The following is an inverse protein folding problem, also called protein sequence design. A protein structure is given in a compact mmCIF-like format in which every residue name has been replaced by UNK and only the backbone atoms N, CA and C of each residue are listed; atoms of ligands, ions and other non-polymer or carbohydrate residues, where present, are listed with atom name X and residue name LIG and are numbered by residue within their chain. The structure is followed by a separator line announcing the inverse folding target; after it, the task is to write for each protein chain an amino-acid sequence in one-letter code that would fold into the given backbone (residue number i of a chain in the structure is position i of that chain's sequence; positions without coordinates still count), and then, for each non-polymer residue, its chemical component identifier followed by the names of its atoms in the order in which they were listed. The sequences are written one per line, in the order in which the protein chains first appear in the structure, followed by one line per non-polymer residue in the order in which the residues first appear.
data_IF_877497674602
#
_entry.id   IF_877497674602
#
_cell.length_a   1.000
_cell.length_b   1.000
_cell.length_c   1.000
_cell.angle_alpha   90.00
_cell.angle_beta   90.00
_cell.angle_gamma   90.00
#
_symmetry.space_group_name_H-M   'P 1'
#
loop_
_entity.id
_entity.type
_entity.pdbx_description
1 polymer ?
#
# COMPACT_ATOMS: atom_id res chain seq x y z
N UNK A 1 10.59 7.72 -11.48
CA UNK A 1 9.78 6.97 -10.62
C UNK A 1 8.53 7.18 -11.27
N UNK A 2 8.34 8.72 -11.48
CA UNK A 2 6.63 8.50 -11.80
C UNK A 2 6.31 8.19 -13.08
N UNK A 3 7.25 7.94 -14.33
CA UNK A 3 6.95 7.77 -15.35
C UNK A 3 7.56 6.30 -15.48
N UNK A 4 7.67 5.92 -14.54
CA UNK A 4 7.70 4.36 -14.36
C UNK A 4 6.69 3.35 -13.91
N UNK A 5 5.92 4.51 -12.94
CA UNK A 5 4.35 4.08 -12.44
C UNK A 5 3.30 3.97 -13.69
N UNK A 6 4.11 5.33 -14.30
CA UNK A 6 2.79 5.37 -15.21
C UNK A 6 2.64 4.27 -16.29
N UNK A 7 3.60 3.94 -16.69
CA UNK A 7 4.10 2.59 -18.06
C UNK A 7 3.60 1.56 -17.30
N UNK A 8 4.20 1.00 -15.79
CA UNK A 8 3.87 -0.60 -14.92
C UNK A 8 2.21 -0.32 -14.43
N UNK A 9 1.93 0.87 -14.65
CA UNK A 9 0.28 0.80 -14.35
C UNK A 9 -0.65 1.19 -15.27
N UNK A 10 0.04 1.24 -16.55
CA UNK A 10 -0.84 1.78 -17.45
C UNK A 10 -2.13 3.30 -17.94
N UNK A 11 -1.48 3.77 -16.86
CA UNK A 11 -1.86 5.25 -16.21
C UNK A 11 -2.17 5.71 -17.57
N UNK A 12 -3.21 5.97 -18.32
CA UNK A 12 -4.26 6.91 -19.09
C UNK A 12 -4.37 8.23 -18.72
N UNK A 13 -4.60 8.66 -17.76
CA UNK A 13 -5.01 9.99 -16.91
C UNK A 13 -4.17 10.44 -15.71
N UNK A 14 -2.76 10.56 -16.19
CA UNK A 14 -1.66 10.87 -14.60
C UNK A 14 -2.43 12.13 -13.57
N UNK A 15 -2.77 12.93 -14.47
CA UNK A 15 -3.52 14.08 -13.66
C UNK A 15 -4.93 14.12 -12.36
N UNK A 16 -5.06 12.89 -12.89
CA UNK A 16 -6.65 12.17 -12.21
C UNK A 16 -6.22 11.02 -10.96
N UNK A 17 -4.62 10.71 -11.30
CA UNK A 17 -4.43 9.69 -10.47
C UNK A 17 -3.01 9.66 -9.67
N UNK A 18 -2.30 10.81 -9.92
CA UNK A 18 -1.63 11.50 -9.12
C UNK A 18 -2.09 12.58 -8.13
N UNK A 19 -2.09 12.67 -6.61
CA UNK A 19 -2.17 13.71 -5.94
C UNK A 19 -1.52 15.45 -5.39
N UNK A 20 -0.73 15.19 -7.12
CA UNK A 20 0.02 16.56 -7.25
C UNK A 20 1.54 16.58 -6.94
N UNK A 21 2.28 17.80 -7.38
CA UNK A 21 3.24 17.54 -7.60
C UNK A 21 4.06 17.56 -6.14
N UNK A 22 3.19 18.36 -5.43
CA UNK A 22 3.59 18.48 -3.84
C UNK A 22 3.75 17.31 -2.90
N UNK A 23 3.36 16.35 -3.19
CA UNK A 23 3.40 15.16 -2.70
C UNK A 23 4.00 13.94 -3.51
N UNK A 24 4.74 14.50 -4.33
CA UNK A 24 5.76 13.49 -5.39
C UNK A 24 7.02 12.94 -4.32
N UNK A 25 7.02 13.50 -3.11
CA UNK A 25 8.01 12.89 -2.08
C UNK A 25 7.58 12.01 -1.53
N UNK A 26 6.57 11.95 -1.30
CA UNK A 26 5.36 10.77 -0.79
C UNK A 26 5.21 9.74 -0.83
N UNK A 27 5.03 9.44 -2.14
CA UNK A 27 5.09 8.44 -3.09
C UNK A 27 6.36 7.16 -3.28
N UNK A 28 5.75 6.01 -2.79
CA UNK A 28 6.80 5.12 -2.44
C UNK A 28 7.03 4.12 -3.51
N UNK A 29 6.00 3.73 -4.48
CA UNK A 29 5.80 2.74 -5.25
C UNK A 29 4.67 2.32 -5.70
N UNK A 30 4.20 0.82 -6.01
CA UNK A 30 3.16 0.29 -6.54
C UNK A 30 2.28 -0.59 -5.68
N UNK A 31 1.07 -0.31 -5.49
CA UNK A 31 0.01 -0.94 -4.54
C UNK A 31 0.05 -2.27 -5.18
N UNK A 32 -0.67 -3.66 -5.23
CA UNK A 32 -1.53 -4.54 -6.02
C UNK A 32 -2.05 -5.33 -5.11
N UNK A 33 -4.21 -5.40 -5.36
CA UNK A 33 -4.47 -6.48 -4.58
C UNK A 33 -4.88 -7.33 -5.84
N UNK A 34 -5.17 -8.55 -5.54
CA UNK A 34 -5.34 -9.29 -6.33
C UNK A 34 -7.10 -9.15 -7.35
N UNK A 35 -7.30 -9.19 -8.31
CA UNK A 35 -8.45 -8.54 -9.33
C UNK A 35 -8.92 -7.51 -8.87
N UNK A 36 -7.74 -6.34 -8.24
CA UNK A 36 -7.79 -5.11 -9.05
C UNK A 36 -6.63 -4.33 -9.72
N UNK A 37 -6.79 -2.99 -10.19
CA UNK A 37 -5.60 -2.78 -10.72
C UNK A 37 -4.64 -2.11 -10.50
N UNK A 38 -3.32 -2.41 -10.46
CA UNK A 38 -2.36 -1.81 -10.18
C UNK A 38 -2.39 0.17 -9.51
N UNK A 39 -1.98 0.43 -8.57
CA UNK A 39 -2.24 1.77 -8.46
C UNK A 39 -0.76 2.12 -7.69
N UNK A 40 -0.67 3.74 -7.75
CA UNK A 40 0.34 4.69 -7.17
C UNK A 40 0.33 4.35 -5.39
N UNK A 41 1.34 4.00 -4.72
CA UNK A 41 1.21 4.30 -3.58
C UNK A 41 1.73 5.19 -2.42
N UNK A 42 1.32 6.11 -2.12
CA UNK A 42 1.94 6.82 -1.10
C UNK A 42 2.15 6.60 0.36
N UNK A 43 2.58 7.11 0.75
CA UNK A 43 3.29 7.24 2.28
C UNK A 43 2.71 8.12 3.24
N UNK A 44 1.16 7.81 3.75
CA UNK A 44 0.09 8.48 4.42
C UNK A 44 0.52 9.22 5.28
N UNK A 45 1.33 8.74 6.16
CA UNK A 45 2.45 9.77 7.34
C UNK A 45 2.95 10.95 6.97
N UNK A 46 3.46 10.83 5.66
CA UNK A 46 4.25 12.11 5.13
C UNK A 46 3.25 13.03 4.53
N UNK A 47 2.33 12.23 3.92
CA UNK A 47 0.96 12.69 2.90
C UNK A 47 0.23 14.02 4.18
N UNK A 48 0.25 13.66 5.14
CA UNK A 48 -0.53 14.29 6.15
C UNK A 48 0.63 14.79 7.44
N UNK A 49 1.51 15.23 7.36
CA UNK A 49 2.90 15.73 7.68
C UNK A 49 3.07 16.94 6.88
N UNK A 50 2.83 16.63 5.27
CA UNK A 50 3.03 18.07 4.43
C UNK A 50 1.48 18.82 4.53
N UNK A 51 0.31 18.52 4.93
CA UNK A 51 -0.81 18.87 4.92
C UNK A 51 -0.70 20.14 6.11
N UNK A 52 -0.11 18.87 7.70
CA UNK A 52 -0.26 19.70 8.88
C UNK A 52 0.83 21.01 8.51
N UNK A 53 1.91 20.92 7.94
CA UNK A 53 3.10 22.44 7.63
C UNK A 53 2.04 23.36 7.10
N UNK A 54 1.70 22.76 5.63
CA UNK A 54 1.24 23.91 4.81
C UNK A 54 0.12 24.87 5.23
N UNK A 55 -0.91 24.13 6.29
CA UNK A 55 -1.87 24.59 6.40
C UNK A 55 -2.12 25.29 7.96
N UNK A 56 -0.85 24.54 8.93
CA UNK A 56 -0.91 24.95 10.22
C UNK A 56 -1.75 24.33 11.13
N UNK A 57 -2.49 23.05 10.08
CA UNK A 57 -2.84 22.22 11.27
C UNK A 57 -2.88 21.58 12.34
N UNK A 58 -3.62 21.06 12.83
CA UNK A 58 -3.28 19.64 14.26
C UNK A 58 -3.67 18.13 13.03
N UNK A 59 -2.83 17.30 13.75
CA UNK A 59 -3.77 15.78 13.22
C UNK A 59 -4.55 15.98 12.56
N UNK A 60 -5.33 16.01 13.59
CA UNK A 60 -7.19 15.81 13.56
C UNK A 60 -7.71 16.59 12.40
N UNK A 61 -7.20 18.22 12.22
CA UNK A 61 -8.06 18.65 11.48
C UNK A 61 -6.98 18.01 10.17
N UNK A 62 -5.92 17.62 9.92
CA UNK A 62 -5.39 17.32 8.61
C UNK A 62 -5.63 16.30 8.02
N UNK A 63 -5.80 15.02 8.89
CA UNK A 63 -6.82 13.93 8.78
C UNK A 63 -8.24 14.20 8.20
N UNK A 64 -8.82 15.26 8.81
CA UNK A 64 -10.16 15.49 8.06
C UNK A 64 -10.07 16.28 6.54
N UNK A 65 -9.15 17.24 6.58
CA UNK A 65 -8.43 17.55 5.23
C UNK A 65 -8.17 17.07 4.18
N UNK A 66 -7.46 15.41 4.53
CA UNK A 66 -7.08 14.63 4.15
C UNK A 66 -8.36 13.46 3.04
N UNK A 67 -9.43 13.23 3.89
CA UNK A 67 -10.09 12.62 3.40
C UNK A 67 -11.22 13.45 2.50
N UNK A 68 -11.70 14.66 3.01
CA UNK A 68 -12.58 15.35 2.17
C UNK A 68 -11.55 16.15 0.38
N UNK A 69 -10.67 16.55 0.91
CA UNK A 69 -9.85 16.78 -0.51
C UNK A 69 -8.47 16.22 -0.90
N UNK A 70 -8.70 14.64 -0.54
CA UNK A 70 -7.76 14.19 -1.22
C UNK A 70 -8.16 12.41 -1.44
N UNK A 71 -8.06 11.63 -0.49
CA UNK A 71 -8.88 10.69 -0.19
C UNK A 71 -10.50 10.59 -1.40
N UNK A 72 -11.18 11.39 -0.88
CA UNK A 72 -12.35 11.60 -1.65
C UNK A 72 -12.28 11.59 -2.96
N UNK A 73 -11.06 12.44 -3.82
CA UNK A 73 -11.18 12.92 -4.69
C UNK A 73 -10.25 11.96 -6.21
N UNK A 74 -9.45 10.98 -5.23
CA UNK A 74 -8.66 10.19 -5.89
C UNK A 74 -8.83 8.61 -5.26
N UNK A 75 -9.91 8.21 -6.28
CA UNK A 75 -10.32 6.81 -5.68
C UNK A 75 -9.22 5.61 -6.56
N UNK A 76 -8.29 5.82 -7.37
CA UNK A 76 -7.25 5.09 -7.83
C UNK A 76 -5.95 5.09 -7.40
N UNK A 77 -5.77 5.67 -6.34
CA UNK A 77 -4.99 5.44 -5.21
C UNK A 77 -4.75 4.93 -4.24
N UNK A 78 -3.64 4.58 -3.33
CA UNK A 78 -3.37 3.60 -2.55
C UNK A 78 -2.34 4.58 -1.42
N UNK A 79 -3.40 4.49 -0.13
CA UNK A 79 -2.55 5.35 1.01
C UNK A 79 -1.41 3.94 2.00
N UNK A 80 -0.58 4.22 2.29
CA UNK A 80 -0.03 3.39 3.30
C UNK A 80 0.20 3.94 4.10
N UNK A 81 -0.44 3.73 5.65
CA UNK A 81 0.43 3.92 7.03
C UNK A 81 1.38 2.90 7.41
N UNK A 82 2.25 3.59 7.32
CA UNK A 82 3.28 2.22 7.99
C UNK A 82 3.19 2.33 9.72
N UNK A 83 3.01 1.19 10.41
CA UNK A 83 3.00 0.84 11.34
C UNK A 83 3.59 -0.24 11.72
N UNK A 84 4.76 -0.15 12.69
CA UNK A 84 6.01 -1.41 12.93
C UNK A 84 5.05 -2.50 13.07
N UNK A 85 5.16 -3.51 12.82
CA UNK A 85 4.73 -5.18 12.25
C UNK A 85 4.42 -5.12 13.75
N UNK A 86 3.03 -5.43 13.57
CA UNK A 86 2.69 -6.06 15.23
C UNK A 86 1.47 -6.59 14.69
N UNK A 87 0.89 -7.50 14.14
CA UNK A 87 -0.35 -7.75 14.12
C UNK A 87 -1.28 -7.82 14.81
N UNK A 88 -1.22 -7.30 15.88
CA UNK A 88 -2.18 -7.57 16.88
C UNK A 88 -3.22 -5.90 17.07
N UNK A 89 -1.55 -5.07 17.00
CA UNK A 89 -2.33 -3.63 16.29
C UNK A 89 -2.62 -3.28 15.14
N UNK A 90 -2.17 -3.77 13.84
CA UNK A 90 -3.34 -4.09 13.16
C UNK A 90 -4.93 -4.59 12.93
N UNK A 91 -5.06 -5.27 13.79
CA UNK A 91 -6.31 -5.81 13.82
C UNK A 91 -7.43 -4.51 14.35
N UNK A 92 -6.67 -3.72 15.19
CA UNK A 92 -7.75 -2.55 14.92
C UNK A 92 -8.20 -1.83 14.42
N UNK A 93 -7.30 -1.92 12.94
CA UNK A 93 -7.80 -0.68 11.60
C UNK A 93 -8.80 -1.86 10.96
N UNK A 94 -9.12 -3.10 11.23
CA UNK A 94 -10.20 -3.90 10.48
C UNK A 94 -10.46 -5.58 11.35
N UNK A 95 -11.27 -5.48 12.04
CA UNK A 95 -11.39 -6.79 13.13
C UNK A 95 -11.66 -8.30 11.88
N UNK A 96 -11.71 -7.99 10.23
CA UNK A 96 -11.82 -8.93 9.87
C UNK A 96 -10.37 -8.90 9.05
N UNK A 97 -9.36 -8.32 9.47
CA UNK A 97 -8.20 -7.97 8.57
C UNK A 97 -7.60 -9.73 8.17
N UNK A 98 -7.31 -9.66 6.88
CA UNK A 98 -6.54 -10.86 6.79
C UNK A 98 -4.75 -10.67 6.56
N UNK A 99 -4.21 -11.90 7.06
CA UNK A 99 -2.56 -11.97 7.30
C UNK A 99 -2.39 -12.99 6.07
N UNK A 100 -1.18 -12.72 5.59
CA UNK A 100 -0.72 -14.17 4.87
C UNK A 100 0.38 -14.62 5.83
N UNK A 101 0.09 -15.99 5.72
CA UNK A 101 0.67 -17.49 6.48
C UNK A 101 1.83 -17.68 6.03
N UNK A 102 2.69 -17.93 6.77
CA UNK A 102 3.82 -18.37 6.52
C UNK A 102 5.09 -17.34 6.09
N UNK A 103 4.51 -16.28 6.34
CA UNK A 103 5.65 -15.09 6.53
C UNK A 103 6.05 -14.03 7.53
N UNK A 104 6.82 -13.66 7.76
CA UNK A 104 7.66 -13.31 8.77
C UNK A 104 6.67 -11.75 9.26
N UNK A 105 6.39 -10.82 10.23
CA UNK A 105 6.18 -10.26 9.97
C UNK A 105 6.77 -8.99 9.97
N UNK A 106 8.04 -9.12 9.79
CA UNK A 106 9.07 -8.09 9.33
C UNK A 106 9.30 -8.29 7.54
N UNK A 107 7.89 -9.00 6.80
CA UNK A 107 7.46 -8.27 5.70
C UNK A 107 6.24 -7.28 5.54
N UNK A 108 5.81 -6.97 6.66
CA UNK A 108 4.72 -6.62 7.12
C UNK A 108 4.62 -4.96 7.28
N UNK A 109 4.26 -4.16 6.23
CA UNK A 109 4.46 -2.50 6.06
C UNK A 109 3.57 -1.39 7.40
N UNK A 110 2.22 -2.17 7.47
CA UNK A 110 1.39 -1.91 7.95
C UNK A 110 0.02 -2.05 7.22
N UNK A 111 -0.94 -0.71 7.41
CA UNK A 111 -2.14 -0.96 6.33
C UNK A 111 -2.49 -0.53 5.32
N UNK A 112 -3.00 -0.51 4.48
CA UNK A 112 -3.29 0.49 2.83
C UNK A 112 -4.72 0.72 3.09
N UNK A 113 -5.07 1.76 2.61
CA UNK A 113 -6.13 2.55 2.46
C UNK A 113 -6.27 2.97 0.57
N UNK A 114 -7.66 3.07 0.49
CA UNK A 114 -8.10 3.41 -0.78
C UNK A 114 -9.54 4.05 -0.60
N UNK A 115 -10.01 4.77 -1.27
CA UNK A 115 -11.38 5.40 -1.40
C UNK A 115 -12.56 3.86 -1.32
N UNK A 116 -13.32 3.78 -0.80
CA UNK A 116 -14.45 2.80 -0.91
C UNK A 116 -13.87 1.46 -0.56
N UNK A 117 -12.61 1.42 -0.30
CA UNK A 117 -12.03 -0.06 0.09
C UNK A 117 -11.82 -0.25 1.73
N UNK A 118 -12.24 -1.40 1.84
CA UNK A 118 -11.49 -2.21 3.63
C UNK A 118 -10.34 -1.67 3.39
N UNK A 119 -10.08 -1.36 4.95
CA UNK A 119 -8.62 -1.43 5.20
C UNK A 119 -7.89 -2.65 5.53
N UNK A 120 -7.08 -3.05 4.83
CA UNK A 120 -6.38 -3.87 4.16
C UNK A 120 -4.94 -4.01 5.23
N UNK A 121 -4.07 -5.41 5.66
CA UNK A 121 -2.77 -5.28 5.98
C UNK A 121 -1.56 -5.52 4.38
N UNK A 122 -1.08 -4.78 4.66
CA UNK A 122 -0.31 -4.47 3.20
C UNK A 122 1.71 -4.87 3.79
N UNK A 123 1.69 -5.74 2.50
CA UNK A 123 2.98 -6.41 2.28
C UNK A 123 3.87 -5.70 1.36
N UNK A 124 5.28 -5.54 1.94
CA UNK A 124 6.76 -5.50 0.88
C UNK A 124 6.63 -6.62 0.55
N UNK A 125 6.94 -6.52 -1.15
CA UNK A 125 6.94 -8.27 -1.87
C UNK A 125 8.38 -8.20 -2.05
N UNK A 126 9.36 -7.38 -1.87
CA UNK A 126 10.57 -7.64 -1.75
C UNK A 126 11.29 -8.67 -0.54
N UNK A 127 10.44 -8.26 0.49
CA UNK A 127 10.63 -8.72 2.12
C UNK A 127 9.79 -10.30 2.29
N UNK A 128 8.75 -10.69 1.61
CA UNK A 128 8.50 -11.77 1.11
C UNK A 128 9.26 -12.83 0.68
N UNK A 129 9.67 -12.60 -0.68
CA UNK A 129 10.62 -13.32 -1.71
C UNK A 129 11.92 -13.32 -0.97
N UNK A 130 12.69 -12.41 -0.12
CA UNK A 130 13.56 -12.96 1.07
C UNK A 130 12.63 -13.98 1.71
N UNK A 131 12.23 -13.69 2.39
CA UNK A 131 11.39 -15.13 3.38
C UNK A 131 11.51 -16.38 2.87
N UNK A 132 10.91 -16.53 1.71
CA UNK A 132 10.83 -17.66 1.20
C UNK A 132 12.16 -18.24 0.64
N UNK A 133 12.89 -17.28 0.37
CA UNK A 133 14.26 -17.66 0.18
C UNK A 133 15.19 -18.08 1.45
N UNK A 134 14.84 -17.38 2.50
CA UNK A 134 15.73 -17.94 3.69
C UNK A 134 14.91 -18.74 4.43
N UNK A 135 13.65 -19.51 4.18
CA UNK A 135 13.13 -20.64 4.02
C UNK A 135 13.38 -21.66 3.68
N UNK A 136 14.63 -21.61 2.60
CA UNK A 136 15.05 -22.81 1.69
C UNK A 136 14.39 -22.54 0.31
N UNK A 137 13.66 -22.06 -0.42
CA UNK A 137 13.45 -21.76 -2.01
C UNK A 137 14.42 -21.11 -2.34
N UNK A 138 14.83 -21.88 -3.74
CA UNK A 138 15.85 -21.05 -4.65
C UNK A 138 15.24 -20.13 -5.07
N UNK A 139 15.85 -18.96 -5.42
CA UNK A 139 15.31 -17.61 -6.32
C UNK A 139 13.96 -17.55 -7.03
N UNK A 140 14.45 -18.36 -7.48
CA UNK A 140 13.36 -18.72 -8.98
C UNK A 140 12.30 -19.29 -8.66
N UNK A 141 12.09 -20.04 -7.63
CA UNK A 141 10.90 -20.95 -6.86
C UNK A 141 10.55 -19.96 -6.21
N UNK A 142 11.00 -19.36 -5.55
CA UNK A 142 10.46 -18.19 -4.47
C UNK A 142 9.81 -17.20 -4.70
N UNK A 143 10.23 -16.60 -6.30
CA UNK A 143 9.28 -15.52 -7.22
C UNK A 143 8.15 -16.16 -7.84
N UNK A 144 8.47 -17.68 -8.56
CA UNK A 144 7.11 -18.20 -9.00
C UNK A 144 6.54 -18.34 -8.34
N UNK A 145 6.70 -19.08 -6.59
CA UNK A 145 5.55 -19.18 -5.41
C UNK A 145 5.13 -18.35 -5.19
N UNK A 146 5.97 -17.33 -5.05
CA UNK A 146 4.75 -15.43 -4.47
C UNK A 146 4.27 -15.02 -5.62
N UNK A 147 4.35 -14.96 -7.08
CA UNK A 147 3.67 -14.28 -8.15
C UNK A 147 2.52 -15.06 -8.06
N UNK A 148 2.57 -16.77 -7.69
CA UNK A 148 1.28 -17.60 -8.33
C UNK A 148 0.81 -17.69 -6.84
N UNK A 149 0.87 -17.86 -5.81
CA UNK A 149 0.18 -17.81 -4.45
C UNK A 149 -0.43 -17.24 -3.81
N UNK A 150 0.53 -15.95 -3.63
CA UNK A 150 0.88 -14.67 -2.82
C UNK A 150 0.14 -13.30 -3.66
N UNK A 151 0.80 -13.14 -4.32
CA UNK A 151 0.22 -11.64 -5.13
C UNK A 151 -0.85 -11.91 -5.95
N UNK A 152 -0.79 -13.25 -6.74
CA UNK A 152 -2.43 -13.56 -7.55
C UNK A 152 -3.35 -13.84 -6.61
N UNK A 153 -3.57 -14.48 -5.23
CA UNK A 153 -3.99 -14.74 -4.32
C UNK A 153 -5.55 -14.00 -3.93
N UNK A 154 -6.40 -14.45 -4.62
CA UNK A 154 -7.43 -13.56 -4.08
C UNK A 154 -8.64 -14.15 -2.82
N UNK A 155 -9.00 -13.86 -1.87
CA UNK A 155 -9.79 -14.57 -0.70
C UNK A 155 -11.17 -13.92 -0.70
N UNK A 156 -11.15 -12.65 -0.33
CA UNK A 156 -12.47 -11.78 -0.29
C UNK A 156 -11.42 -10.28 -0.50
N UNK A 157 -12.71 -9.41 0.32
CA UNK A 157 -12.46 -7.77 0.24
C UNK A 157 -11.31 -7.50 1.33
N UNK A 158 -11.50 -8.19 2.39
CA UNK A 158 -9.74 -8.23 3.48
C UNK A 158 -8.19 -8.59 2.58
N UNK A 159 -8.32 -9.28 1.31
CA UNK A 159 -7.02 -9.53 0.80
C UNK A 159 -5.93 -8.79 0.89
N UNK A 160 -4.81 -8.97 1.69
CA UNK A 160 -4.05 -8.23 1.79
C UNK A 160 -3.37 -7.69 0.31
N UNK A 161 -2.93 -6.65 0.60
CA UNK A 161 -2.47 -5.79 -0.47
C UNK A 161 -0.61 -5.48 -0.16
N UNK A 162 -0.51 -6.22 -1.62
CA UNK A 162 1.30 -6.23 -2.20
C UNK A 162 1.41 -5.22 -2.23
N UNK A 163 3.06 -4.41 -2.12
CA UNK A 163 3.39 -3.01 -2.33
C UNK A 163 4.60 -3.60 -2.63
N UNK A 164 5.18 -2.82 -3.93
CA UNK A 164 6.57 -3.20 -4.24
C UNK A 164 7.19 -1.74 -4.16
N UNK A 165 7.89 -1.80 -3.07
CA UNK A 165 8.66 -0.18 -2.73
C UNK A 165 9.60 0.13 -3.81
N UNK A 166 9.62 1.48 -4.42
CA UNK A 166 10.81 2.23 -5.58
C UNK A 166 11.79 3.05 -5.38
#
# INVERSE_FOLDING_TARGET
MIDYIIEYCEISEPEKTFIGEKYNECLIGISHIANEDFSPAYNLNKVIEIIMNDNKFNESDSIEYFNKNILDKFSSVSFLYFINGDRDNLSNYNIDMLFLDGYSDDCLLGVRFKQNSEIVAAYDDSACIQNLISDGMTEEDAYEYFEYNTRGAYYNKNTPAIITLL
#
